data_IF_515683410375
#
_entry.id   IF_515683410375
#
_cell.length_a   1.000
_cell.length_b   1.000
_cell.length_c   1.000
_cell.angle_alpha   90.00
_cell.angle_beta   90.00
_cell.angle_gamma   90.00
#
_symmetry.space_group_name_H-M   'P 1'
#
loop_
_entity.id
_entity.type
_entity.pdbx_description
1 polymer ?
#
# COMPACT_ATOMS: atom_id res chain seq x y z
N UNK A 1 -55.01 -23.12 -19.20
CA UNK A 1 -53.61 -22.71 -18.92
C UNK A 1 -52.94 -23.30 -18.00
N UNK A 2 -52.53 -24.31 -17.29
CA UNK A 2 -51.58 -23.90 -16.36
C UNK A 2 -50.36 -24.10 -16.57
N UNK A 3 -49.45 -22.90 -15.82
CA UNK A 3 -47.86 -22.76 -16.09
C UNK A 3 -47.05 -23.61 -14.15
N UNK A 4 -46.78 -24.60 -14.55
CA UNK A 4 -45.94 -25.32 -13.90
C UNK A 4 -44.71 -24.62 -12.91
N UNK A 5 -44.36 -24.98 -12.06
CA UNK A 5 -43.80 -24.40 -11.16
C UNK A 5 -42.13 -25.94 -11.66
N UNK A 6 -41.24 -24.92 -12.00
CA UNK A 6 -39.94 -25.63 -12.31
C UNK A 6 -38.97 -25.44 -11.56
N UNK A 7 -38.38 -25.70 -9.96
CA UNK A 7 -37.49 -25.35 -9.45
C UNK A 7 -36.24 -26.22 -9.71
N UNK A 8 -35.02 -26.25 -10.93
CA UNK A 8 -34.54 -27.40 -11.15
C UNK A 8 -33.29 -26.86 -10.12
N UNK A 9 -32.19 -27.40 -9.65
CA UNK A 9 -31.52 -26.75 -8.58
C UNK A 9 -30.39 -25.89 -9.52
N UNK A 10 -29.15 -25.15 -8.63
CA UNK A 10 -28.03 -24.81 -8.78
C UNK A 10 -26.92 -25.60 -7.74
N UNK A 11 -26.79 -26.62 -8.04
CA UNK A 11 -25.27 -26.51 -8.08
C UNK A 11 -24.56 -25.90 -6.81
N UNK A 12 -23.80 -27.36 -5.57
CA UNK A 12 -23.38 -26.99 -4.83
C UNK A 12 -21.85 -26.56 -5.36
N UNK A 13 -21.89 -24.97 -5.53
CA UNK A 13 -20.39 -24.57 -5.95
C UNK A 13 -19.37 -24.80 -4.87
N UNK A 14 -18.39 -25.24 -4.58
CA UNK A 14 -17.32 -25.27 -3.32
C UNK A 14 -17.42 -24.57 -2.59
N UNK A 15 -17.45 -24.12 -1.45
CA UNK A 15 -17.20 -23.35 -0.72
C UNK A 15 -14.96 -23.42 0.03
N UNK A 16 -14.65 -22.52 -1.32
CA UNK A 16 -13.24 -22.62 -1.06
C UNK A 16 -13.09 -21.98 0.45
N UNK A 17 -12.70 -22.73 1.39
CA UNK A 17 -12.19 -22.44 2.81
C UNK A 17 -11.25 -21.49 2.22
N UNK A 18 -11.36 -20.25 2.24
CA UNK A 18 -10.30 -19.20 2.56
C UNK A 18 -10.36 -19.53 4.17
N UNK A 19 -8.88 -19.93 4.64
CA UNK A 19 -8.95 -20.79 5.74
C UNK A 19 -7.90 -19.00 6.24
N UNK A 20 -8.57 -18.19 6.82
CA UNK A 20 -7.96 -17.15 7.41
C UNK A 20 -6.59 -17.25 8.05
N UNK A 21 -5.72 -17.94 7.65
CA UNK A 21 -4.09 -18.33 8.06
C UNK A 21 -3.43 -17.16 8.97
N UNK A 22 -4.03 -16.69 9.86
CA UNK A 22 -3.65 -16.19 11.22
C UNK A 22 -1.98 -16.60 11.14
N UNK A 23 -1.05 -15.39 11.65
CA UNK A 23 -0.08 -15.85 12.54
C UNK A 23 0.26 -16.27 13.79
N UNK A 24 1.00 -17.36 13.33
CA UNK A 24 1.52 -18.13 14.65
C UNK A 24 2.04 -17.67 15.55
N UNK A 25 1.41 -17.85 17.07
CA UNK A 25 2.22 -17.40 17.85
C UNK A 25 3.51 -16.62 17.99
N UNK A 26 4.89 -17.36 17.28
CA UNK A 26 6.19 -17.03 17.37
C UNK A 26 6.19 -15.77 15.99
N UNK A 27 5.60 -16.05 14.54
CA UNK A 27 5.48 -15.20 13.87
C UNK A 27 4.74 -13.60 14.14
N UNK A 28 4.02 -13.25 15.16
CA UNK A 28 3.45 -12.51 15.62
C UNK A 28 4.44 -11.73 16.47
N UNK A 29 5.18 -12.51 17.12
CA UNK A 29 6.19 -11.39 18.27
C UNK A 29 7.16 -10.78 17.49
N UNK A 30 7.34 -11.98 15.74
CA UNK A 30 8.74 -11.33 15.17
C UNK A 30 8.04 -10.03 14.90
N UNK A 31 6.66 -10.33 14.23
CA UNK A 31 5.97 -8.64 13.64
C UNK A 31 5.89 -7.94 14.75
N UNK A 32 5.54 -8.15 15.38
CA UNK A 32 5.57 -6.53 16.62
C UNK A 32 6.68 -6.29 16.88
N UNK A 33 7.84 -7.30 17.05
CA UNK A 33 9.21 -6.34 17.14
C UNK A 33 9.53 -5.61 16.12
N UNK A 34 9.24 -6.12 14.59
CA UNK A 34 9.55 -5.52 13.63
C UNK A 34 9.07 -4.03 13.15
N UNK A 35 7.49 -4.19 13.65
CA UNK A 35 6.95 -2.55 14.23
C UNK A 35 7.73 -1.60 14.93
N UNK A 36 8.02 -2.04 16.13
CA UNK A 36 8.88 -1.57 17.36
C UNK A 36 10.23 -0.91 16.55
N UNK A 37 10.75 -2.03 15.85
CA UNK A 37 12.30 -1.81 15.21
C UNK A 37 12.04 -0.41 14.48
N UNK A 38 10.68 -0.60 13.46
CA UNK A 38 10.45 0.59 12.45
C UNK A 38 10.15 1.62 13.31
N UNK A 39 9.22 1.97 14.44
CA UNK A 39 9.06 2.91 14.77
C UNK A 39 10.30 3.43 15.93
N UNK A 40 10.94 3.22 15.46
CA UNK A 40 12.47 3.10 16.76
C UNK A 40 13.55 3.99 15.70
N UNK A 41 13.05 3.26 14.12
CA UNK A 41 14.25 4.26 13.03
C UNK A 41 15.44 2.94 13.18
N UNK A 42 15.09 1.70 13.69
CA UNK A 42 16.06 0.63 13.70
C UNK A 42 16.05 -0.53 12.21
N UNK A 43 15.80 0.08 11.32
CA UNK A 43 15.24 -0.10 9.74
C UNK A 43 16.07 -1.40 9.17
N UNK A 44 17.32 -1.70 9.53
CA UNK A 44 17.95 -2.64 9.21
C UNK A 44 17.54 -4.02 9.70
N UNK A 45 17.16 -3.78 11.14
CA UNK A 45 16.71 -4.83 12.34
C UNK A 45 14.89 -4.77 11.67
N UNK A 46 14.33 -3.98 11.41
CA UNK A 46 12.80 -3.77 11.40
C UNK A 46 12.70 -4.91 9.38
N UNK A 47 13.45 -4.72 8.83
CA UNK A 47 13.50 -4.92 7.60
C UNK A 47 13.71 -6.80 7.64
N UNK A 48 14.86 -7.26 8.81
CA UNK A 48 15.09 -8.57 8.74
C UNK A 48 13.95 -9.34 9.63
N UNK A 49 13.14 -8.87 10.45
CA UNK A 49 12.09 -8.86 11.30
C UNK A 49 10.52 -8.94 10.11
N UNK A 50 10.57 -8.18 9.30
CA UNK A 50 9.34 -8.32 7.98
C UNK A 50 9.69 -9.24 6.85
N UNK A 51 11.21 -9.35 6.60
CA UNK A 51 11.51 -10.29 5.96
C UNK A 51 11.21 -11.79 6.37
N UNK A 52 11.43 -12.09 7.74
CA UNK A 52 11.07 -13.68 8.08
C UNK A 52 9.80 -13.98 8.18
N UNK A 53 9.14 -12.53 8.59
CA UNK A 53 7.60 -12.82 8.87
C UNK A 53 6.65 -13.25 7.35
N UNK A 54 7.59 -12.33 5.61
CA UNK A 54 6.98 -12.53 4.68
C UNK A 54 7.33 -14.44 4.36
N UNK A 55 8.37 -14.77 4.93
CA UNK A 55 8.96 -16.32 4.76
C UNK A 55 8.12 -16.89 5.39
N UNK A 56 7.33 -16.92 6.56
CA UNK A 56 6.91 -17.93 7.66
C UNK A 56 5.62 -17.94 6.84
N UNK A 57 4.77 -16.66 6.86
CA UNK A 57 3.42 -16.43 6.17
C UNK A 57 3.30 -15.90 5.44
N UNK A 58 3.82 -16.16 3.81
CA UNK A 58 3.88 -15.16 2.39
C UNK A 58 2.61 -14.94 1.94
N UNK A 59 1.04 -15.28 2.68
CA UNK A 59 0.46 -14.38 2.37
C UNK A 59 -0.30 -12.76 3.11
N UNK A 60 0.74 -12.86 4.45
CA UNK A 60 1.04 -11.73 4.99
C UNK A 60 1.57 -10.38 4.27
N UNK A 61 2.39 -10.82 3.18
CA UNK A 61 3.86 -9.90 2.92
C UNK A 61 2.93 -8.92 2.21
N UNK A 62 2.00 -9.01 1.63
CA UNK A 62 1.94 -7.85 0.62
C UNK A 62 0.96 -7.02 2.04
N UNK A 63 0.80 -7.33 3.20
CA UNK A 63 0.13 -6.21 4.22
C UNK A 63 1.24 -5.25 4.60
N UNK A 64 2.43 -5.89 4.89
CA UNK A 64 3.64 -4.97 5.69
C UNK A 64 4.08 -4.03 5.08
N UNK A 65 3.71 -3.13 4.45
CA UNK A 65 3.52 -1.74 3.99
C UNK A 65 5.13 -0.63 4.63
N UNK A 66 5.17 -1.23 5.85
CA UNK A 66 6.22 -0.76 7.07
C UNK A 66 7.28 -1.45 6.07
N UNK A 67 7.25 -2.69 5.83
CA UNK A 67 8.86 -2.90 4.69
C UNK A 67 9.03 -2.91 4.17
N UNK A 68 8.51 -1.85 3.01
CA UNK A 68 8.38 -1.24 2.05
C UNK A 68 9.02 -0.43 2.03
N UNK A 69 8.40 1.05 2.96
CA UNK A 69 9.30 2.63 3.45
C UNK A 69 10.42 1.95 4.34
N UNK A 70 10.82 0.60 5.09
CA UNK A 70 11.97 0.57 5.92
C UNK A 70 13.13 0.15 4.42
N UNK A 71 12.74 -0.79 3.67
CA UNK A 71 13.76 -1.55 2.56
C UNK A 71 14.04 0.26 1.67
N UNK A 72 13.34 1.17 1.41
CA UNK A 72 13.77 2.26 0.62
C UNK A 72 14.79 2.98 1.64
N UNK A 73 14.74 3.22 2.52
CA UNK A 73 15.75 3.35 3.84
C UNK A 73 17.02 2.63 3.68
N UNK A 74 16.90 1.64 3.97
CA UNK A 74 18.04 0.66 3.75
C UNK A 74 18.74 0.76 2.52
N UNK A 75 18.46 1.27 1.40
CA UNK A 75 18.51 1.21 0.10
C UNK A 75 18.35 0.11 -0.50
N UNK A 76 17.59 -0.89 -0.26
CA UNK A 76 17.22 -2.11 -0.84
C UNK A 76 16.04 -1.99 -1.94
N UNK A 77 16.07 -0.91 -3.10
CA UNK A 77 14.99 -0.38 -4.12
C UNK A 77 14.32 -1.27 -4.89
N UNK A 78 14.86 -2.22 -5.25
CA UNK A 78 14.16 -3.32 -6.03
C UNK A 78 12.93 -4.24 -5.09
N UNK A 79 13.35 -4.47 -4.03
CA UNK A 79 12.78 -5.15 -3.43
C UNK A 79 11.70 -4.31 -2.49
N UNK A 80 11.46 -2.86 -2.44
CA UNK A 80 10.83 -2.08 -2.00
C UNK A 80 9.60 -1.51 -3.17
N UNK A 81 10.27 -2.05 -4.55
CA UNK A 81 9.61 -1.75 -5.77
C UNK A 81 8.28 -2.53 -5.81
N UNK A 82 8.72 -4.16 -5.61
CA UNK A 82 7.68 -4.91 -5.60
C UNK A 82 6.79 -5.40 -4.38
N UNK A 83 7.90 -4.67 -3.09
CA UNK A 83 6.54 -5.12 -2.01
C UNK A 83 5.80 -3.96 -2.53
N UNK A 84 5.51 -3.08 -2.95
CA UNK A 84 4.26 -1.82 -3.63
C UNK A 84 3.23 -2.61 -4.43
N UNK A 85 4.03 -3.00 -5.00
CA UNK A 85 3.34 -3.56 -6.40
C UNK A 85 2.63 -4.58 -5.89
N UNK A 86 2.52 -5.30 -4.91
CA UNK A 86 2.14 -6.20 -4.04
C UNK A 86 1.07 -5.84 -3.38
N UNK A 87 1.18 -4.89 -2.34
CA UNK A 87 0.51 -4.22 -1.11
C UNK A 87 -0.74 -3.16 -2.16
N UNK A 88 -0.43 -3.09 -3.40
CA UNK A 88 -1.55 -2.64 -4.33
C UNK A 88 -2.84 -3.66 -4.44
N UNK A 89 -2.28 -4.66 -4.25
CA UNK A 89 -3.76 -5.07 -5.07
C UNK A 89 -4.39 -5.80 -3.33
N UNK A 90 -4.28 -4.87 -2.29
CA UNK A 90 -4.64 -5.00 -0.90
C UNK A 90 -5.58 -3.62 -0.50
N UNK A 91 -4.79 -2.54 -0.60
CA UNK A 91 -5.31 -1.43 -0.85
C UNK A 91 -5.30 -0.47 -2.35
N UNK A 92 -6.00 -1.07 -3.38
CA UNK A 92 -6.40 -0.33 -4.77
C UNK A 92 -5.95 1.16 -4.77
N UNK A 93 -6.85 1.81 -3.62
CA UNK A 93 -7.04 3.41 -3.51
C UNK A 93 -6.09 4.02 -3.12
N UNK A 94 -4.92 3.44 -2.38
CA UNK A 94 -4.13 4.09 -1.97
C UNK A 94 -2.83 4.99 -2.55
N UNK A 95 -3.09 6.55 -3.13
CA UNK A 95 -2.04 6.86 -3.22
C UNK A 95 -0.53 7.00 -2.26
N UNK A 96 0.04 6.93 -1.08
CA UNK A 96 0.86 6.75 -0.46
C UNK A 96 1.59 5.57 -1.36
N UNK A 97 0.69 4.19 -1.51
CA UNK A 97 1.27 3.12 -2.02
C UNK A 97 2.25 3.41 -3.17
N UNK A 98 1.29 4.43 -3.95
CA UNK A 98 1.69 4.70 -5.81
C UNK A 98 2.83 5.91 -5.23
N UNK A 99 2.98 6.83 -4.14
CA UNK A 99 3.89 7.41 -4.08
C UNK A 99 5.29 7.25 -3.32
N UNK A 100 5.20 5.87 -3.14
CA UNK A 100 6.23 5.06 -2.18
C UNK A 100 6.56 4.67 -3.06
N UNK A 101 5.88 3.76 -4.07
CA UNK A 101 6.61 2.97 -5.48
C UNK A 101 7.44 3.94 -6.36
N UNK A 102 7.05 4.89 -6.17
CA UNK A 102 7.49 5.99 -7.10
C UNK A 102 8.84 6.11 -6.80
N UNK A 103 9.25 6.52 -5.28
CA UNK A 103 10.31 6.75 -4.70
C UNK A 103 11.32 5.86 -4.48
N UNK A 104 10.83 4.47 -5.04
CA UNK A 104 11.60 3.20 -4.99
C UNK A 104 12.27 3.15 -6.47
N UNK A 105 11.22 3.44 -7.21
CA UNK A 105 12.19 3.14 -8.75
C UNK A 105 12.43 4.36 -9.06
N UNK A 106 12.28 5.64 -8.54
CA UNK A 106 13.14 6.76 -9.02
C UNK A 106 14.58 6.96 -8.83
N UNK A 107 14.80 5.94 -7.00
CA UNK A 107 16.39 6.16 -6.71
C UNK A 107 16.59 5.13 -7.01
N UNK A 108 16.12 3.69 -7.57
CA UNK A 108 16.47 2.53 -7.99
C UNK A 108 16.79 2.93 -9.70
N UNK A 109 16.58 3.64 -10.27
CA UNK A 109 16.50 3.89 -12.22
C UNK A 109 16.43 5.61 -11.87
N UNK A 110 15.26 6.52 -12.09
CA UNK A 110 15.21 7.38 -12.63
C UNK A 110 14.19 8.05 -12.36
N UNK A 111 14.20 9.69 -12.02
CA UNK A 111 12.38 10.08 -12.15
C UNK A 111 11.74 9.75 -13.37
N UNK A 112 12.65 10.16 -14.67
CA UNK A 112 11.52 9.25 -15.51
C UNK A 112 10.87 7.56 -15.92
N UNK A 113 11.69 7.08 -15.29
CA UNK A 113 11.43 5.88 -14.99
C UNK A 113 10.55 5.22 -13.75
N UNK A 114 10.14 6.16 -12.64
CA UNK A 114 9.55 6.26 -12.04
C UNK A 114 7.71 6.80 -12.21
N UNK A 115 8.25 8.01 -13.28
CA UNK A 115 6.97 8.65 -13.86
C UNK A 115 6.19 7.41 -14.86
N UNK A 116 7.19 7.11 -15.91
CA UNK A 116 6.45 5.49 -16.63
C UNK A 116 5.80 4.36 -15.65
N UNK A 117 6.50 4.50 -14.26
CA UNK A 117 5.85 3.11 -13.85
C UNK A 117 5.00 3.75 -12.60
N UNK A 118 4.27 4.79 -12.46
CA UNK A 118 3.49 5.22 -11.66
C UNK A 118 2.49 4.38 -11.31
N UNK A 119 2.19 3.59 -10.14
CA UNK A 119 1.17 2.99 -10.49
C UNK A 119 -0.43 3.11 -10.11
N UNK A 120 -1.38 2.83 -11.08
CA UNK A 120 -2.76 3.44 -11.41
C UNK A 120 -2.80 3.33 -9.72
N UNK A 121 -4.18 4.09 -9.49
CA UNK A 121 -5.00 4.10 -8.02
C UNK A 121 -6.52 4.84 -8.77
N UNK A 122 -7.14 3.93 -7.61
CA UNK A 122 -8.58 4.24 -7.53
C UNK A 122 -8.68 5.45 -6.41
N UNK A 123 -10.56 5.85 -6.59
CA UNK A 123 -10.26 6.58 -5.49
C UNK A 123 -9.82 6.65 -4.02
N UNK A 124 -9.27 8.15 -4.25
CA UNK A 124 -8.81 8.28 -2.94
C UNK A 124 -9.68 9.69 -2.20
N UNK A 125 -10.33 9.63 -1.47
CA UNK A 125 -11.71 10.58 -0.31
C UNK A 125 -10.64 11.62 0.37
N UNK A 126 -9.94 10.80 0.82
CA UNK A 126 -8.53 12.08 1.73
C UNK A 126 -8.31 13.42 0.89
N UNK A 127 -8.24 14.51 1.34
CA UNK A 127 -7.44 15.73 0.96
C UNK A 127 -6.08 15.89 1.23
N UNK A 128 -5.16 15.78 0.38
CA UNK A 128 -5.27 16.83 -1.17
C UNK A 128 -4.64 15.24 -1.83
N UNK A 129 -5.27 14.05 -1.32
CA UNK A 129 -4.40 12.59 -2.48
C UNK A 129 -4.59 12.84 -3.99
N UNK A 130 -6.22 13.41 -4.58
CA UNK A 130 -6.08 13.13 -5.65
C UNK A 130 -5.12 14.68 -6.65
N UNK A 131 -4.75 15.18 -6.03
CA UNK A 131 -3.61 16.32 -6.35
C UNK A 131 -2.23 15.87 -5.87
N UNK A 132 -1.71 15.32 -4.98
CA UNK A 132 -0.59 14.46 -5.00
C UNK A 132 -0.43 13.51 -5.97
N UNK A 133 -1.27 12.78 -6.46
CA UNK A 133 -1.37 11.74 -7.63
C UNK A 133 -0.95 12.41 -8.73
N UNK A 134 -1.93 13.05 -8.95
CA UNK A 134 -1.76 14.44 -10.16
C UNK A 134 0.03 15.17 -10.61
N UNK A 135 0.41 15.48 -9.40
CA UNK A 135 1.90 16.22 -8.84
C UNK A 135 3.00 14.61 -9.01
N UNK A 136 2.81 13.31 -9.01
CA UNK A 136 3.56 12.34 -9.24
C UNK A 136 3.21 11.88 -11.21
N UNK A 137 2.01 12.61 -11.64
CA UNK A 137 2.24 12.49 -12.88
C UNK A 137 2.64 13.80 -13.96
N UNK A 138 2.83 14.94 -13.32
CA UNK A 138 3.82 15.90 -13.66
C UNK A 138 2.58 16.98 -14.25
N UNK A 139 1.32 16.57 -13.70
CA UNK A 139 -0.03 17.25 -13.95
C UNK A 139 0.32 18.49 -13.01
N UNK A 140 0.15 18.54 -12.08
CA UNK A 140 0.15 19.57 -10.85
C UNK A 140 1.48 19.93 -10.80
N UNK A 141 1.98 21.10 -10.25
CA UNK A 141 3.15 21.37 -9.13
C UNK A 141 2.85 20.60 -7.55
N UNK A 142 4.09 20.83 -6.93
CA UNK A 142 4.14 20.88 -5.39
C UNK A 142 2.91 22.19 -5.10
N UNK A 143 3.75 23.20 -5.46
CA UNK A 143 2.85 24.66 -5.21
C UNK A 143 1.33 24.19 -5.23
N UNK A 144 0.75 23.92 -6.09
CA UNK A 144 -0.67 23.95 -6.66
C UNK A 144 -1.02 22.79 -5.38
N UNK A 145 -0.45 21.68 -5.11
CA UNK A 145 -0.62 20.71 -4.00
C UNK A 145 -1.44 21.16 -2.68
N UNK A 146 -0.07 22.47 -1.98
CA UNK A 146 0.31 23.18 -1.39
C UNK A 146 -1.31 24.63 -0.84
N UNK A 147 -1.41 24.41 -2.23
CA UNK A 147 -2.58 25.99 -2.37
C UNK A 147 -3.62 25.09 -2.09
N UNK A 148 -4.12 24.08 -2.45
CA UNK A 148 -5.28 23.39 -2.46
C UNK A 148 -5.43 22.61 -0.66
N UNK A 149 -4.30 22.64 -0.36
CA UNK A 149 -4.40 21.98 0.87
C UNK A 149 -4.79 22.95 2.05
N UNK A 150 -4.02 24.38 1.95
CA UNK A 150 -4.44 25.35 2.85
C UNK A 150 -6.14 25.52 2.31
N UNK A 151 -6.33 25.76 1.25
CA UNK A 151 -8.28 26.24 1.13
C UNK A 151 -9.19 24.68 1.67
N UNK A 152 -8.23 23.91 1.79
CA UNK A 152 -9.59 22.53 2.82
C UNK A 152 -10.22 23.51 3.69
N UNK A 153 -11.16 22.99 3.63
CA UNK A 153 -12.17 23.27 5.58
C UNK A 153 -11.37 22.74 6.68
N UNK A 154 -11.85 24.71 6.78
CA UNK A 154 -11.14 24.19 8.64
C UNK A 154 -11.02 23.23 9.00
N UNK A 155 -11.59 22.23 9.45
CA UNK A 155 -11.96 20.90 10.01
C UNK A 155 -11.01 19.98 9.53
N UNK A 156 -10.70 19.88 8.30
CA UNK A 156 -9.79 19.39 7.60
C UNK A 156 -8.52 19.48 6.85
N UNK A 157 -8.09 20.65 7.35
CA UNK A 157 -7.10 21.71 6.34
C UNK A 157 -5.82 20.89 7.11
N UNK A 158 -5.72 20.85 8.41
CA UNK A 158 -4.24 20.48 9.01
C UNK A 158 -4.12 18.67 8.68
N UNK A 159 -5.19 18.40 8.49
CA UNK A 159 -4.96 16.72 7.80
C UNK A 159 -4.03 17.11 6.42
N UNK A 160 -4.78 17.81 5.74
CA UNK A 160 -4.71 18.22 4.36
C UNK A 160 -3.05 18.66 4.13
N UNK A 161 -2.60 19.45 5.03
CA UNK A 161 -1.55 20.07 5.24
C UNK A 161 0.00 19.43 5.42
N UNK A 162 -0.85 18.21 6.59
CA UNK A 162 0.17 17.12 6.79
C UNK A 162 0.69 16.14 5.27
N UNK A 163 -0.13 16.13 4.43
CA UNK A 163 -0.03 15.36 3.40
C UNK A 163 0.37 16.11 2.00
N UNK A 164 0.61 17.10 1.83
CA UNK A 164 0.95 18.14 1.23
C UNK A 164 2.17 18.13 1.57
#
# INVERSE_FOLDING_TARGET
MPNVIIRCGWIIGAFALFGTVGLTQSSRAILDKAIDDFSAGRLAESVSGFDEVATLVPSVAPQLWQRGIALYYVGRYLDCREMFEAHRMVNPNDVENAAWHFLCVARQESLTAARAALLPVGPDSRLPMTEIYQMFRNELSPDGVMEIAQRAPSRARERALFYA
#
